data_IF_541731442319
#
_entry.id   IF_541731442319
#
_cell.length_a   1.000
_cell.length_b   1.000
_cell.length_c   1.000
_cell.angle_alpha   90.00
_cell.angle_beta   90.00
_cell.angle_gamma   90.00
#
_symmetry.space_group_name_H-M   'P 1'
#
loop_
_entity.id
_entity.type
_entity.pdbx_description
1 polymer ?
#
# COMPACT_ATOMS: atom_id res chain seq x y z
N UNK A 1 -55.22 4.94 -31.12
CA UNK A 1 -53.87 4.25 -30.00
C UNK A 1 -54.56 2.99 -29.72
N UNK A 2 -54.66 2.23 -29.64
CA UNK A 2 -55.54 0.99 -28.44
C UNK A 2 -55.13 0.92 -27.08
N UNK A 3 -56.12 1.13 -25.89
CA UNK A 3 -56.08 1.49 -24.60
C UNK A 3 -55.17 0.53 -23.97
N UNK A 4 -55.15 -1.09 -24.91
CA UNK A 4 -53.99 -2.18 -24.34
C UNK A 4 -52.52 -1.25 -24.11
N UNK A 5 -52.86 -0.62 -25.38
CA UNK A 5 -50.83 -0.47 -25.98
C UNK A 5 -50.81 0.76 -25.05
N UNK A 6 -51.55 1.46 -24.45
CA UNK A 6 -51.20 2.73 -23.85
C UNK A 6 -50.94 2.23 -22.37
N UNK A 7 -51.33 0.96 -21.82
CA UNK A 7 -51.71 0.62 -21.10
C UNK A 7 -50.35 0.10 -20.59
N UNK A 8 -49.47 -1.09 -21.69
CA UNK A 8 -48.54 -1.61 -21.33
C UNK A 8 -47.33 -0.94 -21.88
N UNK A 9 -47.53 0.07 -22.13
CA UNK A 9 -46.36 1.30 -22.36
C UNK A 9 -46.33 1.71 -20.83
N UNK A 10 -47.28 1.97 -20.41
CA UNK A 10 -47.26 2.90 -18.99
C UNK A 10 -46.89 2.19 -17.97
N UNK A 11 -47.13 0.77 -18.04
CA UNK A 11 -46.13 0.11 -16.93
C UNK A 11 -45.24 0.01 -17.44
N UNK A 12 -44.44 -0.30 -18.45
CA UNK A 12 -42.80 -0.09 -19.18
C UNK A 12 -42.61 0.92 -18.41
N UNK A 13 -42.69 2.13 -18.53
CA UNK A 13 -42.16 3.60 -18.05
C UNK A 13 -42.50 3.60 -16.88
N UNK A 14 -43.28 2.97 -16.06
CA UNK A 14 -42.79 2.65 -14.66
C UNK A 14 -42.04 1.94 -14.10
N UNK A 15 -42.19 0.49 -14.89
CA UNK A 15 -41.00 -0.53 -14.73
C UNK A 15 -39.34 0.67 -14.65
N UNK A 16 -39.16 1.34 -15.76
CA UNK A 16 -38.30 1.65 -16.55
C UNK A 16 -37.24 2.94 -15.08
N UNK A 17 -38.60 3.71 -14.93
CA UNK A 17 -38.80 5.20 -13.72
C UNK A 17 -38.12 4.26 -12.05
N UNK A 18 -38.34 3.25 -11.68
CA UNK A 18 -38.23 2.40 -10.70
C UNK A 18 -37.48 2.07 -10.39
N UNK A 19 -37.25 0.89 -12.38
CA UNK A 19 -36.52 -0.28 -11.71
C UNK A 19 -35.27 -0.16 -12.14
N UNK A 20 -34.94 0.86 -12.73
CA UNK A 20 -33.03 1.75 -12.96
C UNK A 20 -32.70 2.27 -11.86
N UNK A 21 -33.16 3.14 -11.00
CA UNK A 21 -32.67 3.90 -9.44
C UNK A 21 -32.38 2.87 -9.08
N UNK A 22 -33.11 1.51 -8.75
CA UNK A 22 -33.08 0.46 -7.63
C UNK A 22 -31.75 -0.09 -8.11
N UNK A 23 -31.55 -0.43 -9.36
CA UNK A 23 -30.68 -1.11 -10.22
C UNK A 23 -29.32 -0.64 -10.35
N UNK A 24 -29.16 0.70 -10.11
CA UNK A 24 -28.35 2.06 -10.21
C UNK A 24 -27.58 1.66 -8.16
N UNK A 25 -29.17 1.63 -7.64
CA UNK A 25 -29.10 1.63 -5.93
C UNK A 25 -27.87 0.65 -5.68
N UNK A 26 -28.37 -0.41 -6.14
CA UNK A 26 -27.88 -2.00 -5.87
C UNK A 26 -26.22 -2.13 -6.30
N UNK A 27 -25.49 -1.54 -7.84
CA UNK A 27 -24.62 -1.94 -8.14
C UNK A 27 -24.00 -0.32 -6.93
N UNK A 28 -24.33 0.58 -6.52
CA UNK A 28 -23.55 1.24 -6.15
C UNK A 28 -22.93 0.68 -4.90
N UNK A 29 -24.10 0.02 -4.02
CA UNK A 29 -23.75 -0.49 -2.81
C UNK A 29 -22.90 -1.69 -2.89
N UNK A 30 -22.55 -2.51 -4.30
CA UNK A 30 -22.04 -3.52 -4.31
C UNK A 30 -20.46 -3.46 -4.58
N UNK A 31 -20.27 -1.99 -5.12
CA UNK A 31 -19.23 -1.45 -5.56
C UNK A 31 -18.43 -0.79 -4.09
N UNK A 32 -19.20 -0.17 -3.07
CA UNK A 32 -18.86 0.09 -2.61
C UNK A 32 -18.28 -0.79 -1.18
N UNK A 33 -18.75 -1.63 -0.86
CA UNK A 33 -18.66 -3.16 -0.23
C UNK A 33 -18.05 -3.84 -1.03
N UNK A 34 -17.21 -3.90 -1.72
CA UNK A 34 -16.12 -4.97 -2.45
C UNK A 34 -15.10 -3.74 -2.61
N UNK A 35 -15.03 -2.67 -2.76
CA UNK A 35 -14.16 -1.75 -2.22
C UNK A 35 -13.29 -1.26 -0.42
N UNK A 36 -14.70 -1.57 0.20
CA UNK A 36 -14.36 -1.98 1.24
C UNK A 36 -13.86 -3.23 1.62
N UNK A 37 -13.68 -4.40 1.15
CA UNK A 37 -13.26 -5.69 1.31
C UNK A 37 -11.74 -5.69 0.72
N UNK A 38 -11.74 -5.05 -0.30
CA UNK A 38 -10.33 -5.20 -0.96
C UNK A 38 -8.89 -4.43 -0.33
N UNK A 39 -9.58 -3.00 -0.15
CA UNK A 39 -8.88 -2.18 0.83
C UNK A 39 -8.83 -2.76 2.08
N UNK A 40 -9.51 -3.11 2.96
CA UNK A 40 -8.85 -4.22 4.47
C UNK A 40 -8.17 -5.10 3.73
N UNK A 41 -8.43 -5.72 2.96
CA UNK A 41 -7.55 -6.82 2.47
C UNK A 41 -6.22 -6.58 2.16
N UNK A 42 -5.84 -5.52 1.59
CA UNK A 42 -4.80 -4.60 1.37
C UNK A 42 -4.01 -4.21 2.58
N UNK A 43 -4.96 -3.50 3.49
CA UNK A 43 -4.38 -3.35 4.73
C UNK A 43 -3.74 -4.24 5.81
N UNK A 44 -4.35 -5.79 5.60
CA UNK A 44 -3.91 -6.83 6.17
C UNK A 44 -2.75 -7.31 6.25
N UNK A 45 -2.42 -7.08 4.70
CA UNK A 45 -0.96 -7.36 4.09
C UNK A 45 -0.04 -6.39 4.83
N UNK A 46 -0.39 -5.33 5.04
CA UNK A 46 1.01 -4.37 5.76
C UNK A 46 0.58 -4.69 7.01
N UNK A 47 -0.31 -5.23 7.73
CA UNK A 47 -0.15 -5.41 9.45
C UNK A 47 0.66 -6.82 8.91
N UNK A 48 0.74 -7.81 7.91
CA UNK A 48 1.87 -9.16 7.81
C UNK A 48 3.42 -8.47 7.89
N UNK A 49 3.76 -7.61 6.82
CA UNK A 49 4.69 -6.92 6.83
C UNK A 49 5.28 -5.95 8.06
N UNK A 50 4.50 -5.48 8.52
CA UNK A 50 4.95 -4.82 9.87
C UNK A 50 5.39 -6.10 10.83
N UNK A 51 4.26 -7.18 11.25
CA UNK A 51 4.89 -8.15 11.78
C UNK A 51 5.88 -9.19 11.76
N UNK A 52 6.62 -9.13 9.87
CA UNK A 52 7.56 -9.64 9.91
C UNK A 52 9.09 -8.92 9.90
N UNK A 53 8.61 -7.53 9.84
CA UNK A 53 9.45 -6.63 10.29
C UNK A 53 9.67 -6.57 11.68
N UNK A 54 9.06 -6.57 12.69
CA UNK A 54 9.12 -6.62 14.13
C UNK A 54 9.92 -7.63 14.59
N UNK A 55 9.69 -8.69 13.59
CA UNK A 55 9.41 -9.86 14.18
C UNK A 55 11.81 -10.30 13.80
N UNK A 56 12.00 -9.45 12.81
CA UNK A 56 13.40 -9.31 12.74
C UNK A 56 14.06 -8.18 13.41
N UNK A 57 13.42 -7.66 13.77
CA UNK A 57 14.25 -6.25 14.81
C UNK A 57 14.25 -6.39 16.01
N UNK A 58 13.52 -7.90 16.82
CA UNK A 58 13.26 -7.96 18.10
C UNK A 58 14.37 -9.15 18.03
N UNK A 59 15.13 -9.83 17.32
CA UNK A 59 16.10 -10.49 17.27
C UNK A 59 17.55 -10.17 17.26
N UNK A 60 18.19 -10.45 18.40
CA UNK A 60 19.24 -10.00 19.08
C UNK A 60 20.41 -9.77 17.68
N UNK A 61 20.61 -10.87 16.85
CA UNK A 61 21.37 -11.14 15.67
C UNK A 61 20.87 -11.28 14.75
N UNK A 62 20.91 -11.00 13.57
CA UNK A 62 20.38 -11.71 12.18
C UNK A 62 21.80 -11.61 11.27
N UNK A 63 21.66 -12.64 10.73
CA UNK A 63 22.91 -12.67 9.25
C UNK A 63 22.31 -11.96 8.39
N UNK A 64 22.65 -11.37 7.58
CA UNK A 64 22.91 -10.38 6.28
C UNK A 64 21.93 -11.43 5.33
N UNK A 65 22.55 -12.33 4.83
CA UNK A 65 22.12 -13.36 4.42
C UNK A 65 20.44 -13.95 4.59
N UNK A 66 20.26 -14.07 5.74
CA UNK A 66 18.57 -14.48 6.29
C UNK A 66 17.92 -13.15 6.61
N UNK A 67 18.42 -11.93 6.27
CA UNK A 67 17.96 -10.70 6.24
C UNK A 67 17.54 -10.63 4.76
N UNK A 68 18.07 -10.65 3.52
CA UNK A 68 18.19 -10.37 2.27
C UNK A 68 16.91 -11.43 1.64
N UNK A 69 17.33 -13.13 2.53
CA UNK A 69 16.33 -14.10 2.22
C UNK A 69 14.64 -14.10 2.45
N UNK A 70 14.76 -12.99 4.14
CA UNK A 70 13.00 -13.01 4.67
C UNK A 70 12.70 -11.81 3.40
N UNK A 71 13.30 -10.69 3.40
CA UNK A 71 12.87 -9.58 2.52
C UNK A 71 12.52 -10.50 0.89
N UNK A 72 13.39 -11.43 0.29
CA UNK A 72 13.00 -11.93 -0.85
C UNK A 72 11.76 -12.57 -1.00
N UNK A 73 12.13 -13.26 -0.22
CA UNK A 73 10.70 -14.35 0.23
C UNK A 73 9.80 -13.95 0.89
N UNK A 74 9.75 -13.17 1.61
CA UNK A 74 8.82 -12.88 2.65
C UNK A 74 8.16 -11.75 2.68
N UNK A 75 9.15 -10.38 2.61
CA UNK A 75 8.23 -9.09 2.07
C UNK A 75 8.42 -8.71 0.70
N UNK A 76 8.79 -9.06 -0.14
CA UNK A 76 8.51 -8.94 -1.45
C UNK A 76 7.30 -9.12 -2.16
N UNK A 77 7.08 -10.31 -1.78
CA UNK A 77 5.55 -10.73 -2.14
C UNK A 77 4.54 -10.28 -1.94
N UNK A 78 4.37 -9.96 -0.37
CA UNK A 78 3.66 -8.87 0.06
C UNK A 78 3.48 -8.04 -0.63
N UNK A 79 4.50 -6.90 -0.99
CA UNK A 79 4.12 -5.90 -1.71
C UNK A 79 3.35 -5.88 -3.08
N UNK A 80 3.42 -6.97 -3.44
CA UNK A 80 3.32 -6.96 -4.89
C UNK A 80 1.41 -7.62 -4.63
N UNK A 81 1.31 -8.39 -3.42
CA UNK A 81 0.05 -8.73 -3.56
C UNK A 81 -1.21 -7.44 -2.60
N UNK A 82 -0.29 -6.74 -1.90
CA UNK A 82 -1.09 -5.44 -1.58
C UNK A 82 -1.51 -4.58 -3.14
N UNK A 83 -0.14 -4.36 -3.73
CA UNK A 83 -0.87 -3.60 -4.93
C UNK A 83 -1.79 -4.15 -5.84
N UNK A 84 -2.01 -5.41 -5.78
CA UNK A 84 -2.66 -6.04 -6.30
C UNK A 84 -4.03 -6.36 -5.63
N UNK A 85 -4.32 -6.32 -5.03
CA UNK A 85 -5.37 -5.26 -3.93
C UNK A 85 -6.05 -4.26 -4.30
N UNK A 86 -5.32 -3.71 -4.10
CA UNK A 86 -5.25 -1.79 -4.02
C UNK A 86 -5.76 -1.77 -5.55
N UNK A 87 -5.42 -1.86 -6.55
CA UNK A 87 -5.88 -2.15 -8.00
C UNK A 87 -7.06 -2.92 -8.24
N UNK A 88 -6.91 -3.81 -7.30
CA UNK A 88 -8.89 -4.56 -7.33
C UNK A 88 -9.88 -3.36 -6.57
N UNK A 89 -9.62 -2.80 -5.43
CA UNK A 89 -10.21 -1.80 -4.82
C UNK A 89 -10.62 -0.49 -6.01
N UNK A 90 -9.35 -0.21 -6.51
CA UNK A 90 -9.80 0.60 -7.74
C UNK A 90 -10.53 0.52 -8.79
N UNK A 91 -10.23 -0.50 -9.14
CA UNK A 91 -11.41 -0.94 -9.89
C UNK A 91 -13.24 -1.11 -9.95
N UNK A 92 -13.18 -1.12 -8.29
CA UNK A 92 -14.36 -1.46 -7.62
C UNK A 92 -14.86 -0.37 -6.90
N UNK A 93 -14.73 1.10 -7.47
CA UNK A 93 -15.57 2.45 -7.31
C UNK A 93 -15.39 3.19 -8.74
N UNK A 94 -16.39 4.41 -8.52
CA UNK A 94 -16.82 4.85 -9.80
C UNK A 94 -16.53 6.12 -8.99
N UNK A 95 -15.86 6.85 -7.72
CA UNK A 95 -15.28 7.52 -7.30
C UNK A 95 -14.28 8.04 -7.65
N UNK A 96 -13.94 9.70 -8.44
CA UNK A 96 -12.64 9.72 -8.43
C UNK A 96 -12.15 10.22 -6.82
N UNK A 97 -12.21 10.50 -5.84
CA UNK A 97 -11.64 10.81 -4.72
C UNK A 97 -11.14 9.66 -4.14
N UNK A 98 -11.56 8.48 -4.50
CA UNK A 98 -11.56 6.85 -3.90
C UNK A 98 -10.30 6.97 -4.77
N UNK A 99 -10.74 6.93 -6.40
CA UNK A 99 -9.12 6.47 -6.83
C UNK A 99 -8.45 7.17 -6.92
N UNK A 100 -8.41 8.71 -6.59
CA UNK A 100 -6.92 9.10 -6.30
C UNK A 100 -6.31 9.03 -4.70
N UNK A 101 -7.23 8.15 -4.05
CA UNK A 101 -6.50 7.57 -3.15
C UNK A 101 -6.22 6.33 -3.35
N UNK A 102 -6.52 5.39 -3.82
CA UNK A 102 -6.28 4.25 -4.29
C UNK A 102 -4.26 4.67 -4.91
N UNK A 103 -4.59 5.56 -5.65
CA UNK A 103 -3.55 5.86 -6.68
C UNK A 103 -2.05 6.77 -5.85
N UNK A 104 -2.76 7.16 -4.50
CA UNK A 104 -1.70 7.51 -3.74
C UNK A 104 -1.07 6.21 -2.68
N UNK A 105 -1.86 5.12 -2.33
CA UNK A 105 -1.73 4.02 -1.82
C UNK A 105 -0.59 3.40 -2.43
N UNK A 106 -1.06 3.04 -3.88
CA UNK A 106 -0.24 2.50 -5.06
C UNK A 106 0.93 3.05 -4.73
N UNK A 107 0.89 4.59 -5.37
CA UNK A 107 2.47 5.12 -5.07
C UNK A 107 3.39 5.02 -4.02
N UNK A 108 2.34 5.01 -2.54
CA UNK A 108 3.18 4.58 -1.27
C UNK A 108 3.80 2.91 -1.28
N UNK A 109 3.19 1.89 -1.59
CA UNK A 109 3.90 0.66 -2.03
C UNK A 109 5.01 0.66 -2.53
N UNK A 110 4.66 1.28 -3.97
CA UNK A 110 5.98 1.54 -4.69
C UNK A 110 7.31 2.02 -4.64
N UNK A 111 7.36 2.94 -3.20
CA UNK A 111 8.21 3.54 -3.04
C UNK A 111 8.99 3.18 -1.76
N UNK A 112 7.87 2.33 -0.84
CA UNK A 112 8.29 1.56 0.31
C UNK A 112 9.09 0.19 0.11
N UNK A 113 8.22 -0.26 -1.45
CA UNK A 113 9.30 -1.69 -1.85
C UNK A 113 10.48 -1.42 -2.54
N UNK A 114 10.63 0.01 -3.21
CA UNK A 114 12.06 0.75 -4.00
C UNK A 114 12.43 0.73 -2.36
N UNK A 115 12.53 0.96 -1.60
CA UNK A 115 13.02 1.52 -0.26
C UNK A 115 13.77 0.38 0.20
N UNK A 116 12.84 -0.66 -0.08
CA UNK A 116 13.70 -2.09 0.49
C UNK A 116 14.41 -2.86 -0.27
N UNK A 117 14.50 -2.53 -1.39
CA UNK A 117 15.40 -3.00 -2.56
C UNK A 117 16.83 -2.20 -2.49
N UNK A 118 16.66 -0.88 -1.68
CA UNK A 118 18.21 -0.30 -1.75
C UNK A 118 18.69 -0.82 -0.11
N UNK A 119 17.69 -1.58 0.75
CA UNK A 119 18.15 -1.82 1.95
C UNK A 119 18.47 -2.91 1.78
N UNK A 120 17.82 -4.23 0.22
CA UNK A 120 18.50 -5.29 -0.14
C UNK A 120 20.47 -5.13 -0.77
N UNK A 121 20.46 -4.14 -1.46
CA UNK A 121 21.42 -3.65 -2.15
C UNK A 121 22.84 -3.45 -0.95
N UNK A 122 22.25 -2.47 0.23
CA UNK A 122 23.11 -2.39 0.89
C UNK A 122 23.60 -3.81 1.81
N UNK A 123 22.75 -4.32 2.25
CA UNK A 123 23.21 -5.77 2.61
C UNK A 123 23.96 -6.58 1.72
N UNK A 124 23.45 -6.75 0.44
CA UNK A 124 24.25 -7.60 -0.39
C UNK A 124 25.89 -6.96 -0.57
N UNK A 125 26.00 -5.65 -0.67
CA UNK A 125 27.02 -4.73 -0.46
C UNK A 125 28.06 -5.28 0.46
N UNK A 126 27.38 -5.47 1.88
CA UNK A 126 28.00 -6.04 2.95
C UNK A 126 28.62 -7.27 3.02
N UNK A 127 27.58 -8.17 2.56
CA UNK A 127 27.96 -9.48 2.97
C UNK A 127 29.07 -10.10 1.99
N UNK A 128 28.90 -9.44 0.29
CA UNK A 128 30.14 -9.59 -0.50
C UNK A 128 31.36 -8.96 -0.16
N UNK A 129 31.42 -7.82 0.68
CA UNK A 129 32.87 -7.14 1.73
C UNK A 129 33.69 -8.21 2.41
N UNK A 130 32.49 -8.60 3.29
CA UNK A 130 32.87 -9.52 4.44
C UNK A 130 33.01 -10.57 3.70
N UNK A 131 32.78 -11.66 3.13
CA UNK A 131 33.09 -12.84 2.43
C UNK A 131 34.71 -12.24 0.98
N UNK A 132 35.06 -11.36 1.14
CA UNK A 132 35.58 -10.97 0.17
C UNK A 132 35.62 -11.28 -1.91
N UNK A 133 34.44 -11.56 -1.95
CA UNK A 133 33.73 -11.40 -2.92
C UNK A 133 34.08 -9.90 -3.63
N UNK A 134 33.68 -8.71 -2.97
CA UNK A 134 33.72 -6.99 -3.31
C UNK A 134 34.73 -6.14 -2.83
N UNK A 135 35.53 -5.70 -3.02
CA UNK A 135 36.63 -4.80 -2.80
C UNK A 135 35.65 -3.27 -1.65
N UNK A 136 36.54 -3.36 -0.64
CA UNK A 136 36.10 -2.34 0.14
C UNK A 136 35.34 -0.98 -0.52
N UNK A 137 36.10 -0.34 -1.66
CA UNK A 137 35.66 0.80 -2.51
C UNK A 137 34.34 0.72 -3.56
N UNK A 138 34.21 -0.23 -3.79
CA UNK A 138 33.22 -1.01 -4.68
C UNK A 138 31.49 -1.67 -3.86
N UNK A 139 32.44 -1.70 -2.29
CA UNK A 139 31.22 -1.73 -1.35
C UNK A 139 30.38 -0.65 -1.02
N UNK A 140 31.45 0.26 -0.54
CA UNK A 140 31.19 1.62 -0.10
C UNK A 140 30.68 2.64 -0.95
N UNK A 141 30.91 2.21 -2.43
CA UNK A 141 30.01 2.52 -3.49
C UNK A 141 28.70 2.32 -3.93
N UNK A 142 28.61 1.22 -3.78
CA UNK A 142 27.11 0.69 -3.79
C UNK A 142 26.40 1.28 -3.05
N UNK A 143 27.08 1.30 -0.75
CA UNK A 143 26.06 1.40 -0.37
C UNK A 143 25.73 3.07 -0.36
N UNK A 144 27.09 4.15 -0.42
CA UNK A 144 26.67 5.34 -0.92
C UNK A 144 25.41 5.79 -1.81
N UNK A 145 25.46 4.81 -3.22
CA UNK A 145 24.23 5.18 -3.91
C UNK A 145 22.82 5.23 -3.55
N UNK A 146 22.89 3.21 -2.81
CA UNK A 146 21.58 2.96 -1.97
C UNK A 146 21.48 3.88 -0.90
N UNK A 147 21.88 4.79 0.05
CA UNK A 147 21.75 5.60 0.70
C UNK A 147 20.92 6.76 0.40
N UNK A 148 21.71 7.23 -1.06
CA UNK A 148 21.06 8.78 -1.16
C UNK A 148 19.87 8.08 -1.99
N UNK A 149 19.51 7.23 -3.09
CA UNK A 149 18.28 6.64 -3.33
C UNK A 149 17.48 7.06 -2.19
N UNK A 150 17.73 6.00 -1.28
CA UNK A 150 16.95 6.22 0.10
C UNK A 150 16.55 6.90 0.47
N UNK A 151 17.50 8.40 0.58
CA UNK A 151 17.03 9.28 0.89
C UNK A 151 16.33 10.21 -0.17
N UNK A 152 15.84 10.16 -1.10
CA UNK A 152 15.18 10.93 -1.97
C UNK A 152 13.77 10.06 -1.74
N UNK A 153 13.46 8.60 -1.94
CA UNK A 153 12.57 7.83 -2.04
C UNK A 153 11.92 8.36 -0.51
N UNK A 154 12.45 8.37 0.74
CA UNK A 154 11.93 8.81 1.74
C UNK A 154 11.79 9.93 1.77
N UNK A 155 12.27 11.48 1.24
CA UNK A 155 11.75 12.17 0.94
C UNK A 155 10.28 12.46 0.16
N UNK A 156 10.29 11.66 -0.89
CA UNK A 156 9.09 11.56 -1.27
C UNK A 156 7.89 10.11 -0.69
N UNK A 157 7.96 9.94 -0.13
CA UNK A 157 7.38 9.17 0.70
C UNK A 157 6.63 10.20 1.87
N UNK A 158 7.41 10.94 2.48
CA UNK A 158 7.11 11.76 3.36
C UNK A 158 5.69 12.31 2.88
N UNK A 159 5.93 13.20 1.48
CA UNK A 159 5.11 13.92 0.68
C UNK A 159 3.55 13.23 0.58
N UNK A 160 3.97 12.11 -0.06
CA UNK A 160 3.30 10.70 -0.49
C UNK A 160 1.76 10.78 1.44
N UNK A 161 2.72 10.63 2.00
CA UNK A 161 2.23 10.55 3.14
C UNK A 161 1.22 11.50 3.61
N UNK A 162 1.59 12.92 3.42
CA UNK A 162 1.15 14.55 3.53
C UNK A 162 0.06 14.61 2.83
N UNK A 163 0.09 14.04 1.80
CA UNK A 163 -1.16 13.92 0.36
C UNK A 163 -2.24 13.14 0.49
N UNK A 164 -1.85 12.10 1.23
CA UNK A 164 -2.99 11.38 1.60
C UNK A 164 -3.79 11.90 2.87
N UNK A 165 -2.69 12.53 4.01
CA UNK A 165 -3.63 13.13 5.09
C UNK A 165 -4.46 14.23 4.74
N UNK A 166 -3.99 15.35 3.47
CA UNK A 166 -4.22 16.41 3.22
C UNK A 166 -5.63 15.85 2.66
N UNK A 167 -5.83 14.67 1.62
CA UNK A 167 -6.74 14.40 0.55
C UNK A 167 -8.25 13.59 1.98
N UNK A 168 -7.70 13.33 2.68
CA UNK A 168 -8.48 12.49 3.79
C UNK A 168 -9.24 13.71 4.34
N UNK A 169 -8.74 14.70 5.00
CA UNK A 169 -9.31 16.27 5.68
C UNK A 169 -9.97 16.97 4.69
N UNK A 170 -9.47 16.74 3.38
CA UNK A 170 -10.60 17.43 2.45
C UNK A 170 -11.87 16.84 1.86
N UNK A 171 -12.16 15.29 2.46
CA UNK A 171 -13.18 14.62 1.82
C UNK A 171 -13.86 13.72 3.43
N UNK A 172 -14.07 14.28 4.24
CA UNK A 172 -14.91 13.93 5.50
C UNK A 172 -15.28 12.34 5.76
N UNK A 173 -16.21 12.45 4.12
CA UNK A 173 -16.87 10.66 4.57
C UNK A 173 -15.71 10.04 3.98
N UNK A 174 -15.25 10.37 2.96
CA UNK A 174 -14.11 9.03 2.53
C UNK A 174 -13.20 8.71 3.86
N UNK A 175 -12.58 9.62 4.62
CA UNK A 175 -11.96 9.73 5.78
C UNK A 175 -12.78 8.78 7.00
N UNK A 176 -14.31 9.22 7.12
CA UNK A 176 -14.63 8.31 7.92
C UNK A 176 -14.83 6.86 8.00
N UNK A 177 -15.30 6.67 6.41
CA UNK A 177 -15.38 5.66 5.83
C UNK A 177 -14.19 4.71 6.11
N UNK A 178 -12.63 5.18 5.55
CA UNK A 178 -11.86 4.30 5.86
C UNK A 178 -11.47 3.97 7.28
N UNK A 179 -12.21 5.28 8.51
CA UNK A 179 -12.14 4.90 9.96
C UNK A 179 -12.57 3.93 10.49
N UNK A 180 -13.49 3.84 9.50
CA UNK A 180 -14.81 3.19 10.06
C UNK A 180 -14.61 1.27 9.82
N UNK A 181 -13.52 1.24 8.93
CA UNK A 181 -12.85 -0.02 8.57
C UNK A 181 -11.86 -0.20 8.72
N UNK A 182 -11.07 0.70 10.29
CA UNK A 182 -10.00 -0.06 11.28
C UNK A 182 -8.59 -0.18 10.27
N UNK A 183 -8.52 0.07 9.56
CA UNK A 183 -7.43 -0.07 8.55
C UNK A 183 -6.04 -0.14 9.30
N UNK A 184 -4.77 -0.23 9.04
CA UNK A 184 -3.26 0.52 9.16
C UNK A 184 -2.62 1.41 9.18
N UNK A 185 -1.86 2.08 10.18
CA UNK A 185 -1.85 3.53 9.91
C UNK A 185 -1.56 4.55 9.09
N UNK A 186 -1.01 3.32 8.22
CA UNK A 186 -0.39 4.32 6.92
C UNK A 186 -1.23 4.41 6.00
N UNK A 187 -2.08 3.93 6.56
CA UNK A 187 -3.52 4.05 5.40
C UNK A 187 -4.36 5.24 5.63
N UNK A 188 -3.52 6.07 7.08
CA UNK A 188 -4.53 7.31 6.83
C UNK A 188 -3.24 8.09 7.07
N UNK A 189 -1.95 8.46 6.52
CA UNK A 189 -0.88 8.97 6.14
C UNK A 189 0.02 9.28 7.57
N UNK A 190 -0.53 8.32 7.87
CA UNK A 190 0.66 8.52 9.18
C UNK A 190 1.54 7.63 9.35
N UNK A 191 2.75 8.16 9.91
CA UNK A 191 4.11 7.26 9.44
C UNK A 191 4.19 6.32 10.70
N UNK A 192 4.78 5.09 11.16
CA UNK A 192 5.26 4.72 12.15
C UNK A 192 6.48 5.00 11.68
N UNK A 193 7.07 5.68 12.52
CA UNK A 193 8.73 6.19 12.23
C UNK A 193 9.00 4.98 13.66
N UNK A 194 9.37 4.00 13.92
CA UNK A 194 10.10 3.04 14.17
C UNK A 194 11.61 3.75 14.01
N UNK A 195 12.02 4.43 14.75
CA UNK A 195 13.67 4.92 14.64
C UNK A 195 14.44 3.82 14.67
N UNK A 196 15.01 3.04 13.99
CA UNK A 196 15.97 2.37 13.33
C UNK A 196 17.28 2.27 14.60
N UNK A 197 17.24 2.09 15.81
CA UNK A 197 18.73 2.46 17.00
C UNK A 197 19.41 1.05 15.91
N UNK A 198 20.13 1.01 14.26
CA UNK A 198 21.31 0.28 14.52
C UNK A 198 22.07 0.89 15.25
N UNK A 199 22.80 0.34 16.65
CA UNK A 199 23.65 0.63 17.27
C UNK A 199 24.59 -0.30 16.77
N UNK A 200 25.91 0.46 15.65
CA UNK A 200 26.47 -0.29 15.39
C UNK A 200 27.70 -0.58 17.45
N UNK A 201 27.70 -1.44 17.60
CA UNK A 201 28.48 -1.71 18.86
C UNK A 201 29.29 -2.90 18.15
N UNK A 202 30.69 -1.74 17.27
CA UNK A 202 31.69 -2.48 17.20
C UNK A 202 32.79 -2.60 18.73
N UNK A 203 32.76 -3.22 19.00
CA UNK A 203 33.59 -3.82 19.98
C UNK A 203 35.13 -4.24 19.84
N UNK A 204 36.21 -2.70 20.03
CA UNK A 204 37.40 -2.68 19.59
C UNK A 204 38.07 -4.11 20.53
#
# INVERSE_FOLDING_TARGET
MNKKVIGILVVIAIVLLLGIPQYESYQNTLLSEHFNETIQNASSIETEIINTVNGINTQNTTDADVLISTINNDITPKYSEELLRLNESGVSTSNETEHKYIDLQTKRIELESKNLNNTVTTLNALSQYVKGEKSAEDAQTAINNANTQSADINNELTKVYSDIKTLLEQNPDLNKKLHDLNLEKSYYGETNVQTQNITNSTSV
#
